data_IF_200892413007
#
_entry.id   IF_200892413007
#
_cell.length_a   1.000
_cell.length_b   1.000
_cell.length_c   1.000
_cell.angle_alpha   90.00
_cell.angle_beta   90.00
_cell.angle_gamma   90.00
#
_symmetry.space_group_name_H-M   'P 1'
#
loop_
_entity.id
_entity.type
_entity.pdbx_description
1 polymer ?
#
# COMPACT_ATOMS: atom_id res chain seq x y z
N UNK A 1 20.55 -34.58 -4.11
CA UNK A 1 20.12 -33.44 -3.83
C UNK A 1 19.25 -33.07 -2.54
N UNK A 2 19.98 -32.43 -1.36
CA UNK A 2 19.75 -32.63 -0.08
C UNK A 2 18.03 -32.29 0.05
N UNK A 3 16.97 -32.91 0.54
CA UNK A 3 15.29 -32.08 0.21
C UNK A 3 15.75 -31.19 1.09
N UNK A 4 15.89 -29.76 0.50
CA UNK A 4 15.12 -28.37 1.03
C UNK A 4 14.15 -29.04 2.05
N UNK A 5 13.99 -28.67 3.20
CA UNK A 5 12.92 -28.70 4.04
C UNK A 5 12.28 -27.63 3.97
N UNK A 6 10.87 -28.35 3.52
CA UNK A 6 9.41 -27.49 3.10
C UNK A 6 9.14 -26.62 4.40
N UNK A 7 9.24 -25.69 4.42
CA UNK A 7 8.89 -24.88 5.66
C UNK A 7 7.44 -24.64 5.50
N UNK A 8 6.63 -25.23 6.55
CA UNK A 8 5.14 -25.35 6.38
C UNK A 8 4.59 -24.24 7.28
N UNK A 9 5.37 -23.87 8.18
CA UNK A 9 5.01 -23.17 9.43
C UNK A 9 5.19 -21.29 9.14
N UNK A 10 4.31 -20.62 9.45
CA UNK A 10 4.63 -18.66 9.72
C UNK A 10 6.29 -18.57 9.88
N UNK A 11 6.70 -17.65 9.44
CA UNK A 11 7.85 -17.14 9.92
C UNK A 11 7.92 -16.87 11.68
N UNK A 12 8.61 -17.28 12.28
CA UNK A 12 9.31 -16.93 13.43
C UNK A 12 9.66 -15.28 14.13
N UNK A 13 9.26 -14.48 14.80
CA UNK A 13 9.14 -12.93 15.39
C UNK A 13 10.86 -12.62 14.62
N UNK A 14 11.63 -13.06 15.08
CA UNK A 14 13.31 -12.66 14.34
C UNK A 14 13.04 -12.75 12.84
N UNK A 15 12.56 -13.58 12.06
CA UNK A 15 12.62 -13.99 10.80
C UNK A 15 11.68 -12.87 9.91
N UNK A 16 10.41 -12.37 10.79
CA UNK A 16 9.52 -11.59 10.40
C UNK A 16 10.17 -10.71 10.48
N UNK A 17 10.72 -9.69 11.59
CA UNK A 17 11.38 -9.03 11.72
C UNK A 17 12.91 -8.54 10.19
N UNK A 18 13.08 -9.58 10.07
CA UNK A 18 14.63 -9.43 9.22
C UNK A 18 13.92 -9.41 7.43
N UNK A 19 12.62 -10.10 7.60
CA UNK A 19 12.04 -9.88 6.35
C UNK A 19 11.41 -8.73 6.13
N UNK A 20 10.71 -7.81 7.13
CA UNK A 20 10.31 -6.79 6.67
C UNK A 20 11.78 -5.53 6.67
N UNK A 21 12.71 -5.60 7.10
CA UNK A 21 14.13 -5.11 7.44
C UNK A 21 14.60 -5.11 5.90
N UNK A 22 13.86 -5.89 4.92
CA UNK A 22 14.46 -6.05 3.37
C UNK A 22 13.04 -5.59 2.73
N UNK A 23 12.26 -5.70 2.79
CA UNK A 23 10.85 -5.61 1.57
C UNK A 23 10.44 -4.17 1.98
N UNK A 24 9.92 -3.97 3.54
CA UNK A 24 9.30 -2.65 3.55
C UNK A 24 10.55 -1.39 2.83
N UNK A 25 11.49 -1.19 3.03
CA UNK A 25 12.71 -0.65 2.21
C UNK A 25 12.37 -0.73 0.91
N UNK A 26 12.31 -1.91 0.56
CA UNK A 26 12.55 -1.81 -1.09
C UNK A 26 11.51 -1.50 -1.32
N UNK A 27 10.17 -1.62 -1.04
CA UNK A 27 8.57 -1.15 -1.63
C UNK A 27 9.24 0.67 -1.73
N UNK A 28 9.35 1.15 -0.29
CA UNK A 28 9.08 2.32 -0.19
C UNK A 28 10.36 2.96 -1.53
N UNK A 29 11.23 2.08 -1.66
CA UNK A 29 12.18 3.18 -2.85
C UNK A 29 11.83 2.79 -4.09
N UNK A 30 11.10 1.60 -4.18
CA UNK A 30 10.28 1.47 -6.01
C UNK A 30 9.24 2.52 -5.48
N UNK A 31 8.09 2.70 -4.97
CA UNK A 31 7.39 3.69 -4.81
C UNK A 31 7.93 5.26 -5.09
N UNK A 32 8.99 5.61 -4.49
CA UNK A 32 9.82 7.12 -5.05
C UNK A 32 10.60 6.73 -6.46
N UNK A 33 10.67 5.75 -6.86
CA UNK A 33 11.32 5.96 -8.22
C UNK A 33 10.19 6.10 -8.90
N UNK A 34 9.28 5.07 -8.82
CA UNK A 34 7.93 5.20 -10.00
C UNK A 34 7.73 6.42 -9.72
N UNK A 35 7.55 7.25 -8.73
CA UNK A 35 7.06 8.95 -8.99
C UNK A 35 8.04 9.91 -8.93
N UNK A 36 8.96 9.25 -9.90
CA UNK A 36 10.02 10.41 -10.24
C UNK A 36 9.21 10.98 -11.58
N UNK A 37 10.15 12.11 -11.79
CA UNK A 37 9.85 13.16 -13.02
C UNK A 37 8.68 12.05 -14.02
N UNK A 38 7.06 12.74 -14.27
CA UNK A 38 6.74 12.56 -15.43
C UNK A 38 6.08 11.02 -15.29
N UNK A 39 5.63 10.07 -14.51
CA UNK A 39 5.36 8.30 -14.05
C UNK A 39 4.06 8.47 -15.55
N UNK A 40 4.07 7.34 -15.89
CA UNK A 40 3.62 6.84 -16.63
C UNK A 40 2.36 5.83 -15.91
N UNK A 41 1.65 5.60 -16.38
CA UNK A 41 0.06 4.71 -15.49
C UNK A 41 0.84 3.29 -14.91
N UNK A 42 1.63 2.62 -15.63
CA UNK A 42 2.41 1.35 -14.95
C UNK A 42 3.05 2.05 -13.74
N UNK A 43 3.95 3.01 -13.60
CA UNK A 43 4.45 3.43 -12.34
C UNK A 43 3.50 3.74 -11.40
N UNK A 44 2.06 4.47 -11.86
CA UNK A 44 1.12 4.78 -10.95
C UNK A 44 0.61 2.92 -10.26
N UNK A 45 0.52 2.64 -11.22
CA UNK A 45 0.13 1.28 -10.91
C UNK A 45 1.41 0.47 -9.56
N UNK A 46 2.31 0.79 -9.99
CA UNK A 46 3.53 -0.27 -8.57
C UNK A 46 3.46 0.86 -7.50
N UNK A 47 3.26 2.60 -7.48
CA UNK A 47 3.37 2.89 -6.34
C UNK A 47 2.44 2.96 -5.65
N UNK A 48 1.01 2.95 -6.44
CA UNK A 48 -0.47 2.71 -5.56
C UNK A 48 -0.34 1.14 -4.77
N UNK A 49 -0.04 0.06 -5.52
CA UNK A 49 -0.18 -0.80 -5.09
C UNK A 49 0.45 -1.23 -3.89
N UNK A 50 2.52 -0.84 -3.84
CA UNK A 50 3.20 -0.93 -2.79
C UNK A 50 2.55 -0.14 -1.60
N UNK A 51 1.79 1.00 -1.62
CA UNK A 51 1.86 1.90 -0.89
C UNK A 51 0.36 1.38 0.17
N UNK A 52 -0.32 0.70 -0.86
CA UNK A 52 -1.68 0.29 0.01
C UNK A 52 -1.33 -1.53 0.62
N UNK A 53 -0.13 -2.02 0.10
CA UNK A 53 0.54 -3.15 0.94
C UNK A 53 1.17 -2.56 2.10
N UNK A 54 1.77 -1.25 2.32
CA UNK A 54 1.94 -1.13 3.53
C UNK A 54 0.74 -0.08 4.64
N UNK A 55 0.14 0.73 3.69
CA UNK A 55 -1.25 1.29 4.43
C UNK A 55 -1.78 -0.44 5.18
N UNK A 56 -2.29 -1.61 4.24
CA UNK A 56 -2.00 -3.01 5.54
C UNK A 56 -1.62 -3.41 6.01
N UNK A 57 0.16 -2.68 6.37
CA UNK A 57 0.38 -3.82 7.13
C UNK A 57 0.24 -3.05 8.30
N UNK A 58 -0.20 -1.14 8.34
CA UNK A 58 -0.12 -0.67 9.23
C UNK A 58 -1.57 -0.63 10.07
N UNK A 59 -2.47 -1.54 9.39
CA UNK A 59 -3.80 -1.64 9.70
C UNK A 59 -5.14 -1.21 9.46
N UNK A 60 -4.57 -0.09 8.29
CA UNK A 60 -5.47 0.96 7.70
C UNK A 60 -6.15 -0.07 6.08
N UNK A 61 -7.36 0.27 6.19
CA UNK A 61 -8.07 -0.30 5.36
C UNK A 61 -9.42 0.24 4.81
N UNK A 62 -10.12 -0.06 3.84
CA UNK A 62 -11.42 0.73 3.71
C UNK A 62 -12.57 -0.47 3.40
N UNK A 63 -13.70 0.09 4.03
CA UNK A 63 -15.08 -0.63 4.04
C UNK A 63 -16.21 0.36 3.68
N UNK A 64 -16.41 0.22 2.56
CA UNK A 64 -17.64 0.66 2.04
C UNK A 64 -17.61 2.31 1.33
N UNK A 65 -16.42 2.45 1.00
CA UNK A 65 -15.16 3.22 0.39
C UNK A 65 -14.86 4.77 1.74
N UNK A 66 -14.95 4.22 3.28
CA UNK A 66 -14.61 4.63 3.80
C UNK A 66 -13.36 4.12 4.83
N UNK A 67 -12.39 4.99 5.24
CA UNK A 67 -11.39 3.98 5.91
C UNK A 67 -12.11 3.36 7.72
N UNK A 68 -11.54 2.66 7.21
CA UNK A 68 -11.44 1.79 8.83
C UNK A 68 -10.11 0.71 9.11
N UNK A 69 -10.26 0.77 10.28
CA UNK A 69 -9.63 -0.66 11.08
C UNK A 69 -9.22 -1.88 10.44
N UNK A 70 -8.39 -2.01 9.68
CA UNK A 70 -7.88 -3.59 8.95
C UNK A 70 -6.95 -4.16 9.86
N UNK A 71 -8.07 -5.01 11.09
CA UNK A 71 -6.86 -5.92 12.03
C UNK A 71 -6.85 -7.49 11.15
N UNK A 72 -7.67 -7.60 10.53
CA UNK A 72 -7.81 -9.11 9.81
C UNK A 72 -6.31 -9.42 9.07
N UNK A 73 -6.41 -10.69 9.04
CA UNK A 73 -5.35 -11.51 8.62
C UNK A 73 -6.04 -12.09 7.46
N UNK A 74 -5.41 -11.92 6.18
CA UNK A 74 -5.58 -13.13 5.16
C UNK A 74 -5.94 -14.25 5.33
N UNK A 75 -7.11 -14.87 4.98
CA UNK A 75 -7.57 -16.42 5.75
C UNK A 75 -6.16 -17.67 4.75
N UNK A 76 -5.52 -18.19 5.71
CA UNK A 76 -4.52 -18.97 5.11
C UNK A 76 -5.16 -20.41 4.93
N UNK A 77 -4.63 -20.94 3.79
CA UNK A 77 -4.44 -22.21 3.31
C UNK A 77 -2.87 -22.48 3.61
N UNK A 78 -2.91 -24.09 3.45
CA UNK A 78 -1.58 -24.54 3.44
C UNK A 78 -1.11 -23.98 1.74
N UNK A 79 0.49 -23.90 1.81
CA UNK A 79 1.27 -23.23 1.00
C UNK A 79 0.80 -22.07 0.45
N UNK A 80 -0.15 -20.93 0.83
CA UNK A 80 -0.25 -19.82 0.96
C UNK A 80 0.75 -18.95 1.25
N UNK A 81 1.30 -17.94 0.83
CA UNK A 81 1.77 -16.74 1.64
C UNK A 81 1.09 -16.19 2.99
N UNK A 82 1.93 -15.93 3.54
CA UNK A 82 1.29 -15.26 5.44
C UNK A 82 1.00 -14.02 5.22
N UNK A 83 0.47 -13.29 5.46
CA UNK A 83 0.09 -11.52 6.02
C UNK A 83 0.94 -11.08 7.17
N UNK A 84 1.66 -9.97 6.56
CA UNK A 84 2.02 -9.44 8.23
C UNK A 84 1.74 -8.28 8.26
N UNK A 85 1.18 -7.93 9.70
CA UNK A 85 1.29 -7.15 9.68
C UNK A 85 1.96 -6.05 11.14
N UNK A 86 1.46 -4.46 11.05
CA UNK A 86 2.74 -4.17 12.04
C UNK A 86 2.58 -4.32 13.77
N UNK A 87 1.95 -5.00 14.17
CA UNK A 87 1.68 -5.60 15.34
C UNK A 87 2.61 -6.89 15.34
N UNK A 88 2.98 -7.77 14.39
CA UNK A 88 4.02 -8.70 14.69
C UNK A 88 5.06 -8.37 14.63
N UNK A 89 5.87 -7.35 14.63
CA UNK A 89 6.92 -7.11 14.75
C UNK A 89 7.07 -6.08 15.79
N UNK A 90 6.02 -6.05 16.46
CA UNK A 90 5.99 -5.52 18.29
C UNK A 90 5.54 -3.61 18.17
N UNK A 91 5.58 -2.79 16.78
CA UNK A 91 4.56 -2.03 16.55
C UNK A 91 3.32 -2.09 16.53
N UNK A 92 2.71 -0.92 16.88
CA UNK A 92 1.16 -0.46 17.09
C UNK A 92 0.45 -0.50 15.83
N UNK A 93 -0.72 -0.46 15.49
CA UNK A 93 -1.94 -0.18 14.85
C UNK A 93 -1.97 1.25 14.39
N UNK A 94 -2.00 2.33 13.03
CA UNK A 94 -2.57 3.21 13.33
C UNK A 94 -4.01 3.48 14.21
N UNK A 95 -4.10 4.27 14.48
CA UNK A 95 -5.31 4.48 15.10
C UNK A 95 -6.19 5.85 13.91
N UNK A 96 -6.87 5.01 13.00
CA UNK A 96 -7.69 5.59 11.96
C UNK A 96 -8.47 7.01 12.28
N UNK A 97 -9.28 6.77 13.19
CA UNK A 97 -9.84 7.88 14.01
C UNK A 97 -8.80 8.93 14.66
N UNK A 98 -7.64 8.97 14.66
CA UNK A 98 -6.85 10.32 15.37
C UNK A 98 -6.42 10.61 13.84
N UNK A 99 -6.36 10.51 12.75
CA UNK A 99 -6.04 11.01 11.59
C UNK A 99 -6.48 12.22 11.21
N UNK A 100 -5.79 13.45 10.99
CA UNK A 100 -6.41 14.58 10.46
C UNK A 100 -7.07 14.22 9.13
N UNK A 101 -8.32 15.36 8.92
CA UNK A 101 -9.03 15.15 7.67
C UNK A 101 -7.93 14.95 5.94
N UNK A 102 -6.81 15.58 6.45
CA UNK A 102 -6.27 15.60 4.99
C UNK A 102 -5.69 13.93 4.61
N UNK A 103 -4.80 13.43 5.64
CA UNK A 103 -4.29 12.12 5.61
C UNK A 103 -5.37 11.32 5.26
N UNK A 104 -6.70 11.31 5.99
CA UNK A 104 -8.12 10.39 5.70
C UNK A 104 -8.45 10.17 4.17
N UNK A 105 -8.85 11.85 3.35
CA UNK A 105 -8.86 12.53 2.20
C UNK A 105 -7.57 11.16 1.29
N UNK A 106 -6.34 11.80 1.97
CA UNK A 106 -5.63 10.92 0.75
C UNK A 106 -5.48 9.29 0.55
N UNK A 107 -5.52 8.75 2.14
CA UNK A 107 -6.03 7.39 2.02
C UNK A 107 -7.16 6.90 1.65
N UNK A 108 -8.24 7.07 1.71
CA UNK A 108 -9.60 6.78 1.18
C UNK A 108 -9.43 6.71 -0.22
N UNK A 109 -9.18 8.16 -1.07
CA UNK A 109 -9.01 8.02 -2.26
C UNK A 109 -8.14 7.07 -2.82
N UNK A 110 -7.14 7.36 -2.51
CA UNK A 110 -5.42 6.13 -2.99
C UNK A 110 -5.95 5.06 -2.71
N UNK A 111 -6.61 4.24 -1.37
CA UNK A 111 -7.03 2.91 -1.36
C UNK A 111 -8.20 2.87 -2.34
N UNK A 112 -8.83 3.62 -2.43
CA UNK A 112 -10.13 3.52 -3.27
C UNK A 112 -9.86 3.10 -4.93
N UNK A 113 -9.15 3.97 -5.27
CA UNK A 113 -8.66 3.74 -6.66
C UNK A 113 -7.32 2.89 -6.72
N UNK A 114 -6.94 2.64 -5.90
CA UNK A 114 -6.26 1.34 -5.99
C UNK A 114 -6.71 0.18 -5.95
N UNK A 115 -7.79 -0.02 -5.58
CA UNK A 115 -8.69 -1.45 -5.51
C UNK A 115 -9.70 -1.33 -7.20
N UNK A 116 -9.62 0.23 -7.44
CA UNK A 116 -10.59 0.70 -9.13
C UNK A 116 -9.77 0.15 -9.77
N UNK A 117 -8.91 1.25 -10.50
CA UNK A 117 -8.07 1.46 -11.25
C UNK A 117 -6.94 0.53 -11.92
N UNK A 118 -6.38 0.48 -10.23
CA UNK A 118 -5.26 -0.30 -10.49
C UNK A 118 -5.34 -1.87 -10.39
N UNK A 119 -5.96 -2.55 -9.94
CA UNK A 119 -6.17 -4.00 -9.21
C UNK A 119 -7.17 -4.81 -10.48
N UNK A 120 -8.07 -3.64 -11.47
CA UNK A 120 -8.75 -3.86 -12.53
C UNK A 120 -8.50 -3.20 -13.36
N UNK A 121 -8.14 -3.87 -15.30
CA UNK A 121 -8.23 -3.51 -16.25
C UNK A 121 -9.64 -2.33 -16.54
N UNK A 122 -9.26 -1.15 -15.84
CA UNK A 122 -11.16 -0.26 -15.85
C UNK A 122 -10.82 1.13 -16.60
N UNK A 123 -11.60 1.82 -17.47
CA UNK A 123 -11.63 2.80 -17.88
C UNK A 123 -11.90 4.14 -17.46
N UNK A 124 -11.67 4.83 -17.70
CA UNK A 124 -11.74 6.74 -16.78
C UNK A 124 -13.54 6.84 -17.25
N UNK A 125 -14.53 6.51 -16.52
CA UNK A 125 -15.80 7.06 -17.17
C UNK A 125 -15.88 8.08 -17.26
N UNK A 126 -15.61 9.20 -17.09
CA UNK A 126 -15.66 11.05 -17.83
C UNK A 126 -14.97 10.68 -19.16
N UNK A 127 -15.90 11.12 -19.70
CA UNK A 127 -16.19 11.48 -21.22
C UNK A 127 -14.91 12.89 -21.54
N UNK A 128 -15.02 13.78 -20.41
CA UNK A 128 -14.44 14.80 -20.27
C UNK A 128 -12.77 14.76 -20.42
N UNK A 129 -12.57 13.72 -19.62
CA UNK A 129 -11.39 12.69 -19.22
C UNK A 129 -10.31 11.70 -20.13
N UNK A 130 -11.06 11.79 -20.94
CA UNK A 130 -11.14 10.81 -22.31
C UNK A 130 -10.44 11.53 -23.53
N UNK A 131 -9.44 10.50 -24.52
CA UNK A 131 -9.37 11.31 -25.37
C UNK A 131 -10.27 10.21 -26.56
N UNK A 132 -10.30 10.53 -27.92
CA UNK A 132 -11.20 10.48 -29.26
C UNK A 132 -10.90 8.51 -29.56
N UNK A 133 -10.43 7.94 -28.27
CA UNK A 133 -10.30 6.63 -28.34
C UNK A 133 -10.64 6.08 -26.95
N UNK A 134 -10.96 6.58 -26.44
CA UNK A 134 -11.77 6.53 -25.07
C UNK A 134 -10.11 6.21 -24.04
N UNK A 135 -9.60 6.60 -24.39
CA UNK A 135 -8.10 6.55 -23.45
C UNK A 135 -7.93 7.66 -22.29
N UNK A 136 -7.77 7.43 -21.39
CA UNK A 136 -7.41 8.38 -20.21
C UNK A 136 -6.19 9.84 -21.19
N UNK A 137 -6.80 11.05 -20.69
CA UNK A 137 -5.80 12.15 -21.20
C UNK A 137 -4.89 12.04 -20.44
N UNK A 138 -3.97 12.91 -20.71
CA UNK A 138 -2.57 13.59 -19.74
C UNK A 138 -3.06 14.40 -19.12
N UNK A 139 -3.80 15.32 -18.94
CA UNK A 139 -4.42 15.74 -17.58
C UNK A 139 -5.61 14.80 -16.82
N UNK A 140 -6.12 14.02 -16.66
CA UNK A 140 -6.41 12.89 -16.15
C UNK A 140 -5.05 12.28 -14.90
N UNK A 141 -4.20 11.72 -16.51
CA UNK A 141 -2.95 10.71 -15.40
C UNK A 141 -2.03 11.76 -14.77
N UNK A 142 -2.43 13.37 -14.78
CA UNK A 142 -1.30 14.19 -13.80
C UNK A 142 -1.91 14.09 -12.50
N UNK A 143 -3.59 14.20 -12.39
CA UNK A 143 -4.26 14.61 -11.38
C UNK A 143 -4.46 12.82 -11.04
N UNK A 144 -4.35 11.86 -11.82
CA UNK A 144 -3.86 10.51 -11.17
C UNK A 144 -2.44 11.00 -10.00
N UNK A 145 -1.91 10.89 -10.96
CA UNK A 145 -0.21 11.04 -10.11
C UNK A 145 -0.32 12.17 -9.01
N UNK A 146 -1.42 13.20 -8.71
CA UNK A 146 -1.37 13.45 -7.75
C UNK A 146 -1.80 13.00 -6.63
N UNK A 147 -2.77 12.36 -6.32
CA UNK A 147 -3.64 11.50 -5.79
C UNK A 147 -3.02 10.31 -5.02
N UNK A 148 -2.32 9.66 -5.77
CA UNK A 148 -0.94 8.67 -5.60
C UNK A 148 0.21 8.99 -4.88
N UNK A 149 0.68 10.49 -5.37
CA UNK A 149 1.77 10.57 -4.63
C UNK A 149 1.39 11.36 -3.32
N UNK A 150 0.15 12.27 -2.88
CA UNK A 150 -0.60 12.30 -1.71
C UNK A 150 -0.82 11.00 -0.80
N UNK A 151 -1.05 10.03 -1.48
CA UNK A 151 -1.62 8.66 -0.84
C UNK A 151 -0.21 7.79 0.11
N UNK A 152 0.88 7.98 -1.18
CA UNK A 152 2.27 7.34 -1.23
C UNK A 152 3.23 7.83 -0.15
N UNK A 153 3.21 9.10 -0.49
CA UNK A 153 3.76 10.14 0.97
C UNK A 153 3.24 9.93 2.33
N UNK A 154 1.61 9.98 2.43
CA UNK A 154 1.16 9.75 3.75
C UNK A 154 1.50 8.36 3.98
N UNK A 155 0.84 7.54 3.86
CA UNK A 155 1.49 6.09 4.20
C UNK A 155 3.12 5.53 4.54
N UNK A 156 4.10 6.53 4.05
CA UNK A 156 5.32 6.28 4.09
C UNK A 156 5.70 7.12 5.51
N UNK A 157 5.21 8.14 5.49
CA UNK A 157 5.07 9.08 7.03
C UNK A 157 4.60 8.17 7.85
N UNK A 158 3.16 7.56 8.34
CA UNK A 158 2.75 6.62 8.77
C UNK A 158 3.55 5.68 9.50
N UNK A 159 4.31 5.28 8.60
CA UNK A 159 5.38 3.70 8.52
C UNK A 159 6.26 4.39 9.70
N UNK A 160 7.14 5.61 9.05
CA UNK A 160 8.27 6.07 9.96
C UNK A 160 7.51 6.46 10.90
N UNK A 161 6.41 6.85 11.20
CA UNK A 161 6.22 7.37 12.69
C UNK A 161 5.91 6.25 13.32
N UNK A 162 5.83 4.79 13.01
CA UNK A 162 4.89 3.80 13.79
C UNK A 162 6.20 2.94 14.50
N UNK A 163 6.96 3.23 12.92
CA UNK A 163 8.69 2.34 12.95
C UNK A 163 9.06 2.91 14.15
N UNK A 164 9.18 4.07 14.42
CA UNK A 164 9.99 5.08 15.14
C UNK A 164 9.44 4.84 16.77
N UNK A 165 8.53 4.59 17.17
CA UNK A 165 7.54 4.53 18.45
C UNK A 165 7.60 2.69 18.62
N UNK A 166 8.05 1.71 18.01
CA UNK A 166 8.33 0.24 18.00
C UNK A 166 10.07 0.01 18.45
N UNK A 167 10.70 1.28 18.12
CA UNK A 167 11.88 1.06 18.55
C UNK A 167 12.53 2.44 19.35
N UNK A 168 11.85 2.50 20.10
CA UNK A 168 12.30 4.01 20.80
C UNK A 168 13.67 3.42 21.24
N UNK A 169 14.67 4.93 21.21
CA UNK A 169 16.16 5.06 21.13
C UNK A 169 16.07 4.79 22.80
#
# INVERSE_FOLDING_TARGET
MPKIPQRTGSLTHPQQIAFLQVHVPGRISAIQSALQHQPTYKDLAVAAIFSRAIASFLGIGTSSGRLCADRKYFQHSPNQSWEVKIKNVGGEFVDVDKLCSADKSALEEGINETNTAFAHLTFCSDPSSQNQSGLATDAYIQLQTQRIRSFADTVIRLFHEQAARANPA
#
